data_IF_012655534809
#
_entry.id   IF_012655534809
#
_cell.length_a   1.000
_cell.length_b   1.000
_cell.length_c   1.000
_cell.angle_alpha   90.00
_cell.angle_beta   90.00
_cell.angle_gamma   90.00
#
_symmetry.space_group_name_H-M   'P 1'
#
loop_
_entity.id
_entity.type
_entity.pdbx_description
1 polymer ?
#
# COMPACT_ATOMS: atom_id res chain seq x y z
N UNK A 1 -28.17 34.46 51.37
CA UNK A 1 -26.94 33.91 52.50
C UNK A 1 -25.65 33.85 52.06
N UNK A 2 -25.24 35.20 51.30
CA UNK A 2 -24.11 34.86 50.78
C UNK A 2 -22.73 34.28 51.51
N UNK A 3 -22.00 33.30 51.59
CA UNK A 3 -20.83 32.70 52.35
C UNK A 3 -19.65 34.27 52.16
N UNK A 4 -19.16 34.73 53.02
CA UNK A 4 -18.65 35.71 53.65
C UNK A 4 -16.77 34.93 53.70
N UNK A 5 -16.73 35.34 52.73
CA UNK A 5 -15.05 34.71 52.67
C UNK A 5 -14.72 35.61 54.01
N UNK A 6 -14.66 35.02 55.19
CA UNK A 6 -14.09 35.58 56.35
C UNK A 6 -12.50 36.10 56.56
N UNK A 7 -11.80 37.49 56.00
CA UNK A 7 -11.31 38.43 56.04
C UNK A 7 -9.79 38.00 57.29
N UNK A 8 -9.42 36.78 57.58
CA UNK A 8 -8.26 36.82 59.05
C UNK A 8 -6.94 36.35 58.16
N UNK A 9 -6.44 37.42 59.01
CA UNK A 9 -5.16 38.38 58.87
C UNK A 9 -3.84 37.07 58.38
N UNK A 10 -3.48 37.25 56.95
CA UNK A 10 -2.01 36.81 56.40
C UNK A 10 -2.29 35.19 56.09
N UNK A 11 -3.91 34.62 55.26
CA UNK A 11 -3.05 33.59 54.74
C UNK A 11 -2.43 32.43 54.83
N UNK A 12 -1.59 31.59 55.21
CA UNK A 12 -0.19 31.28 54.88
C UNK A 12 0.25 30.83 53.70
N UNK A 13 0.65 31.61 52.53
CA UNK A 13 0.92 31.41 51.53
C UNK A 13 1.59 29.51 51.21
N UNK A 14 1.63 29.12 51.34
CA UNK A 14 2.01 27.27 51.91
C UNK A 14 0.62 26.74 51.72
N UNK A 15 -0.24 27.58 52.45
CA UNK A 15 -1.69 26.67 52.21
C UNK A 15 -2.31 27.04 51.35
N UNK A 16 -2.67 28.04 51.26
CA UNK A 16 -2.92 28.85 50.02
C UNK A 16 -2.30 27.93 48.29
N UNK A 17 -1.31 27.83 48.59
CA UNK A 17 -0.07 27.50 47.27
C UNK A 17 -0.33 25.31 47.58
N UNK A 18 -0.84 24.77 48.31
CA UNK A 18 -1.17 23.33 48.59
C UNK A 18 -2.50 23.54 47.81
N UNK A 19 -3.60 24.16 47.96
CA UNK A 19 -4.96 24.54 47.74
C UNK A 19 -4.83 24.40 46.52
N UNK A 20 -4.31 25.43 46.01
CA UNK A 20 -3.94 25.77 44.42
C UNK A 20 -3.45 24.71 43.55
N UNK A 21 -2.37 24.10 44.36
CA UNK A 21 -1.84 22.73 43.21
C UNK A 21 -2.60 21.90 43.69
N UNK A 22 -3.40 21.37 44.54
CA UNK A 22 -4.13 20.30 44.63
C UNK A 22 -5.22 20.37 43.47
N UNK A 23 -5.89 21.31 43.05
CA UNK A 23 -6.64 21.74 42.36
C UNK A 23 -5.76 22.03 40.67
N UNK A 24 -5.03 22.79 40.56
CA UNK A 24 -4.08 22.11 39.36
C UNK A 24 -3.43 20.68 38.56
N UNK A 25 -3.26 20.25 39.95
CA UNK A 25 -3.25 18.70 39.77
C UNK A 25 -4.47 17.95 39.46
N UNK A 26 -5.61 18.20 39.95
CA UNK A 26 -6.73 17.17 39.64
C UNK A 26 -7.06 18.06 37.91
N UNK A 27 -6.95 19.45 37.74
CA UNK A 27 -7.42 19.55 36.07
C UNK A 27 -6.12 18.46 35.18
N UNK A 28 -4.49 19.41 35.42
CA UNK A 28 -3.72 18.80 34.83
C UNK A 28 -3.76 16.82 34.46
N UNK A 29 -4.66 16.50 35.92
CA UNK A 29 -4.46 15.08 35.53
C UNK A 29 -5.46 14.76 34.29
N UNK A 30 -6.54 15.13 34.86
CA UNK A 30 -7.87 14.83 32.89
C UNK A 30 -7.32 15.93 31.81
N UNK A 31 -6.67 16.57 31.96
CA UNK A 31 -5.85 17.27 30.50
C UNK A 31 -4.44 16.18 29.93
N UNK A 32 -4.18 15.53 31.02
CA UNK A 32 -2.89 14.59 30.53
C UNK A 32 -3.64 13.29 29.86
N UNK A 33 -4.59 12.87 30.89
CA UNK A 33 -5.73 11.52 30.11
C UNK A 33 -5.97 12.08 29.03
N UNK A 34 -6.89 13.19 28.72
CA UNK A 34 -7.32 13.64 27.28
C UNK A 34 -6.05 13.90 26.37
N UNK A 35 -5.15 14.03 26.55
CA UNK A 35 -4.05 14.37 25.74
C UNK A 35 -3.31 12.90 25.51
N UNK A 36 -3.25 11.78 26.37
CA UNK A 36 -2.92 10.68 26.19
C UNK A 36 -3.71 10.02 25.39
N UNK A 37 -5.01 10.12 25.56
CA UNK A 37 -6.22 9.50 24.52
C UNK A 37 -5.75 9.93 23.35
N UNK A 38 -6.01 11.37 22.56
CA UNK A 38 -5.36 11.83 21.69
C UNK A 38 -4.70 11.45 20.64
N UNK A 39 -3.40 11.33 21.45
CA UNK A 39 -2.35 10.80 21.02
C UNK A 39 -2.42 8.86 20.81
N UNK A 40 -3.17 8.42 21.86
CA UNK A 40 -3.56 6.88 21.35
C UNK A 40 -4.26 6.64 19.72
N UNK A 41 -5.70 7.93 20.15
CA UNK A 41 -6.21 7.69 18.76
C UNK A 41 -5.76 8.42 17.51
N UNK A 42 -4.33 9.14 17.67
CA UNK A 42 -3.75 9.56 16.10
C UNK A 42 -2.94 7.84 15.98
N UNK A 43 -2.47 7.54 16.35
CA UNK A 43 -1.53 5.78 16.47
C UNK A 43 -2.30 4.90 16.02
N UNK A 44 -3.67 4.40 16.78
CA UNK A 44 -4.83 3.72 16.03
C UNK A 44 -4.79 4.22 14.75
N UNK A 45 -5.57 5.38 13.94
CA UNK A 45 -5.54 5.76 12.82
C UNK A 45 -4.61 5.23 12.56
N UNK A 46 -3.31 5.99 12.20
CA UNK A 46 -2.02 5.80 11.45
C UNK A 46 -1.88 4.17 11.25
N UNK A 47 -2.99 2.98 12.51
CA UNK A 47 -2.44 2.16 12.06
C UNK A 47 -3.40 1.27 10.94
N UNK A 48 -4.42 1.85 11.28
CA UNK A 48 -5.70 1.50 10.42
C UNK A 48 -4.87 1.64 8.94
N UNK A 49 -4.69 2.79 8.94
CA UNK A 49 -4.43 3.22 7.38
C UNK A 49 -3.52 2.48 6.60
N UNK A 50 -2.14 1.85 7.74
CA UNK A 50 -1.34 1.12 6.96
C UNK A 50 -1.85 -0.28 6.71
N UNK A 51 -2.67 -0.91 7.70
CA UNK A 51 -3.48 -1.84 7.30
C UNK A 51 -4.03 -1.94 6.07
N UNK A 52 -5.22 -0.97 5.53
CA UNK A 52 -5.30 -0.84 4.54
C UNK A 52 -4.47 -0.49 3.32
N UNK A 53 -3.42 -0.28 3.40
CA UNK A 53 -2.51 -0.28 2.34
C UNK A 53 -1.77 -1.25 2.59
N UNK A 54 -1.68 -2.13 3.03
CA UNK A 54 -1.32 -3.51 3.33
C UNK A 54 -2.02 -4.49 2.48
N UNK A 55 -3.46 -5.02 2.83
CA UNK A 55 -4.52 -5.06 2.03
C UNK A 55 -4.25 -4.55 0.57
N UNK A 56 -4.74 -3.55 0.26
CA UNK A 56 -4.46 -3.12 -1.57
C UNK A 56 -3.49 -3.21 -1.66
N UNK A 57 -2.49 -3.63 -1.38
CA UNK A 57 -0.95 -4.01 -1.89
C UNK A 57 -1.36 -5.71 -2.24
N UNK A 58 -1.32 -6.07 -1.20
CA UNK A 58 -1.98 -8.07 -1.73
C UNK A 58 -3.42 -7.94 -2.72
N UNK A 59 -3.67 -7.16 -2.15
CA UNK A 59 -5.14 -7.64 -3.30
C UNK A 59 -4.39 -7.60 -4.99
N UNK A 60 -3.53 -6.04 -5.02
CA UNK A 60 -3.12 -6.25 -6.34
C UNK A 60 -2.11 -6.84 -6.63
N UNK A 61 -1.13 -7.42 -5.88
CA UNK A 61 -0.61 -8.16 -6.23
C UNK A 61 -0.98 -9.59 -6.62
N UNK A 62 -1.56 -9.93 -6.13
CA UNK A 62 -2.34 -11.10 -6.47
C UNK A 62 -3.15 -10.79 -7.76
N UNK A 63 -3.85 -10.10 -8.34
CA UNK A 63 -4.71 -9.65 -9.67
C UNK A 63 -3.76 -9.76 -10.21
N UNK A 64 -2.47 -8.79 -10.53
CA UNK A 64 -1.25 -9.02 -11.02
C UNK A 64 -0.72 -10.44 -11.66
N UNK A 65 -0.03 -11.01 -10.17
CA UNK A 65 0.23 -12.39 -10.42
C UNK A 65 -0.90 -13.06 -11.13
N UNK A 66 -2.13 -13.44 -11.04
CA UNK A 66 -2.91 -14.16 -11.87
C UNK A 66 -3.20 -13.63 -13.12
N UNK A 67 -3.06 -12.16 -13.39
CA UNK A 67 -3.04 -11.86 -14.78
C UNK A 67 -1.73 -12.37 -15.84
N UNK A 68 -0.76 -12.63 -14.93
CA UNK A 68 0.79 -12.79 -15.68
C UNK A 68 0.60 -14.37 -16.02
N UNK A 69 0.02 -14.88 -15.02
CA UNK A 69 -0.04 -16.25 -14.81
C UNK A 69 -1.02 -16.67 -15.81
N UNK A 70 -1.89 -16.36 -16.25
CA UNK A 70 -3.51 -16.13 -17.58
C UNK A 70 -2.69 -16.27 -18.91
N UNK A 71 -1.82 -14.92 -18.94
CA UNK A 71 -1.05 -14.61 -20.11
C UNK A 71 -0.38 -15.34 -20.66
N UNK A 72 0.75 -15.90 -19.99
CA UNK A 72 2.12 -16.43 -19.87
C UNK A 72 1.36 -17.57 -20.98
N UNK A 73 0.84 -18.52 -21.11
CA UNK A 73 0.33 -19.65 -21.62
C UNK A 73 -0.40 -19.53 -22.78
N UNK A 74 -0.94 -18.39 -23.25
CA UNK A 74 -1.74 -17.46 -24.52
C UNK A 74 -0.07 -16.59 -25.48
N UNK A 75 0.69 -16.39 -24.81
CA UNK A 75 2.06 -15.82 -25.27
C UNK A 75 2.64 -17.12 -25.91
N UNK A 76 2.84 -18.22 -24.97
CA UNK A 76 3.69 -19.42 -25.39
C UNK A 76 3.08 -20.63 -26.38
N UNK A 77 1.47 -20.01 -26.43
CA UNK A 77 0.97 -20.80 -27.65
C UNK A 77 0.86 -20.14 -29.23
N UNK A 78 2.08 -20.70 -29.91
CA UNK A 78 2.95 -20.56 -30.89
C UNK A 78 1.98 -21.50 -32.05
N UNK A 79 0.81 -22.07 -31.63
CA UNK A 79 0.34 -22.81 -32.58
C UNK A 79 -0.69 -22.30 -33.81
N UNK A 80 -0.68 -21.75 -35.11
CA UNK A 80 -1.63 -21.53 -36.57
C UNK A 80 -1.75 -22.39 -37.30
N UNK A 81 -2.64 -22.65 -38.26
CA UNK A 81 -3.27 -23.34 -38.59
C UNK A 81 -2.52 -23.39 -40.20
N UNK A 82 -1.20 -22.68 -40.11
CA UNK A 82 -0.25 -22.46 -41.32
C UNK A 82 -1.28 -21.07 -42.16
N UNK A 83 -2.04 -20.32 -42.25
CA UNK A 83 -2.74 -20.24 -42.76
C UNK A 83 -2.37 -18.45 -42.46
N UNK A 84 -2.16 -17.88 -43.77
CA UNK A 84 -1.73 -16.14 -43.90
C UNK A 84 -2.98 -15.81 -42.40
N UNK A 85 -3.89 -16.15 -42.83
CA UNK A 85 -5.28 -15.42 -42.58
C UNK A 85 -5.43 -15.18 -40.92
N UNK A 86 -4.75 -17.06 -40.57
CA UNK A 86 -4.92 -17.34 -38.75
C UNK A 86 -3.60 -16.16 -38.14
N UNK A 87 -2.54 -16.39 -38.90
CA UNK A 87 -1.18 -15.30 -38.41
C UNK A 87 -2.10 -14.07 -38.58
N UNK A 88 -2.30 -13.51 -39.27
CA UNK A 88 -2.84 -11.77 -39.51
C UNK A 88 -3.83 -11.55 -38.05
N UNK A 89 -4.77 -12.69 -38.08
CA UNK A 89 -5.45 -12.73 -36.50
C UNK A 89 -4.83 -12.57 -35.07
N UNK A 90 -4.36 -13.40 -34.67
CA UNK A 90 -2.91 -13.32 -34.23
C UNK A 90 -2.57 -12.16 -33.61
N UNK A 91 -1.66 -11.57 -35.08
CA UNK A 91 -1.39 -9.95 -35.00
C UNK A 91 -2.29 -8.87 -34.19
N UNK A 92 -3.79 -9.05 -34.76
CA UNK A 92 -4.19 -8.67 -34.04
C UNK A 92 -4.47 -8.57 -32.42
N UNK A 93 -4.91 -9.74 -32.16
CA UNK A 93 -4.69 -9.97 -30.59
C UNK A 93 -3.86 -9.54 -29.93
N UNK A 94 -2.70 -9.48 -31.01
CA UNK A 94 -1.13 -9.18 -29.85
C UNK A 94 -0.99 -7.86 -29.72
N UNK A 95 -1.44 -6.85 -31.20
CA UNK A 95 -1.64 -5.36 -30.93
C UNK A 95 -2.41 -4.91 -29.72
N UNK A 96 -3.64 -5.61 -29.90
CA UNK A 96 -4.93 -5.25 -29.07
C UNK A 96 -4.59 -5.38 -27.53
N UNK A 97 -3.86 -6.68 -27.01
CA UNK A 97 -3.36 -6.80 -25.78
C UNK A 97 -2.26 -5.48 -25.58
N UNK A 98 -1.15 -5.40 -26.54
CA UNK A 98 -0.37 -4.18 -26.49
C UNK A 98 -0.84 -2.90 -26.00
N UNK A 99 -1.91 -2.51 -26.89
CA UNK A 99 -2.13 -1.29 -26.52
C UNK A 99 -2.90 -1.02 -25.70
N UNK A 100 -4.20 -2.02 -25.39
CA UNK A 100 -5.44 -2.14 -24.40
C UNK A 100 -5.06 -2.86 -22.98
N UNK A 101 -4.41 -3.56 -22.83
CA UNK A 101 -4.27 -4.81 -21.99
C UNK A 101 -2.96 -4.41 -20.98
N UNK A 102 -1.91 -4.36 -21.41
CA UNK A 102 -0.68 -4.20 -20.84
C UNK A 102 -0.90 -2.88 -20.30
N UNK A 103 -1.09 -1.74 -20.55
CA UNK A 103 -0.67 -0.43 -20.26
C UNK A 103 -1.39 -0.55 -18.96
N UNK A 104 -2.86 -0.55 -18.74
CA UNK A 104 -3.37 -0.22 -17.35
C UNK A 104 -2.68 -1.41 -16.45
N UNK A 105 -2.07 -2.71 -16.72
CA UNK A 105 -0.82 -3.70 -15.99
C UNK A 105 0.37 -3.31 -15.59
N UNK A 106 0.78 -2.25 -16.12
CA UNK A 106 2.18 -1.70 -16.70
C UNK A 106 1.61 -0.21 -15.26
N UNK A 107 0.66 0.54 -15.02
CA UNK A 107 0.41 0.95 -14.21
C UNK A 107 -0.23 0.69 -12.95
N UNK A 108 -0.90 -0.45 -12.68
CA UNK A 108 -0.81 -1.23 -11.39
C UNK A 108 0.51 -1.65 -10.53
N UNK A 109 0.88 -2.50 -11.90
CA UNK A 109 2.85 -2.36 -11.29
C UNK A 109 3.45 -1.39 -10.41
N UNK A 110 3.71 -0.08 -11.10
CA UNK A 110 4.03 0.89 -10.89
C UNK A 110 3.38 1.92 -9.18
N UNK A 111 1.99 1.17 -9.39
CA UNK A 111 1.31 1.55 -8.16
C UNK A 111 1.91 0.73 -6.98
N UNK A 112 1.66 -0.69 -7.18
CA UNK A 112 2.44 -1.35 -6.52
C UNK A 112 4.09 -1.16 -5.88
N UNK A 113 4.75 -0.70 -6.90
CA UNK A 113 5.88 0.11 -6.33
C UNK A 113 5.96 0.98 -5.35
N UNK A 114 5.00 2.14 -5.51
CA UNK A 114 4.67 3.21 -5.32
C UNK A 114 3.99 3.29 -3.70
N UNK A 115 3.27 2.06 -3.27
CA UNK A 115 2.59 2.09 -2.19
C UNK A 115 3.20 0.97 -1.04
N UNK A 116 4.51 -0.26 -1.87
CA UNK A 116 5.28 -0.53 -0.98
C UNK A 116 6.36 0.72 -0.22
N UNK A 117 7.00 1.36 -1.43
CA UNK A 117 8.26 2.47 -1.31
C UNK A 117 7.71 3.44 0.31
N UNK A 118 6.15 4.32 -0.05
CA UNK A 118 5.18 4.66 1.00
C UNK A 118 5.11 3.67 2.48
N UNK A 119 4.78 2.27 2.28
CA UNK A 119 4.49 1.93 3.90
C UNK A 119 5.48 2.10 4.04
N UNK A 120 7.05 0.95 3.56
CA UNK A 120 8.25 1.06 4.01
C UNK A 120 8.73 2.14 4.63
N UNK A 121 8.51 3.39 4.09
CA UNK A 121 8.91 4.96 4.32
C UNK A 121 7.80 5.24 6.03
N UNK A 122 6.51 5.19 5.90
CA UNK A 122 5.90 5.45 7.33
C UNK A 122 6.05 3.96 8.15
N UNK A 123 6.27 2.68 7.72
CA UNK A 123 6.38 2.17 9.07
C UNK A 123 8.24 2.16 9.24
N UNK A 124 9.29 3.16 8.69
CA UNK A 124 10.57 3.41 8.89
C UNK A 124 10.18 4.52 9.87
N UNK A 125 9.43 5.38 10.08
CA UNK A 125 9.48 6.96 10.32
C UNK A 125 8.68 6.60 11.42
N UNK A 126 7.97 5.72 11.79
CA UNK A 126 6.94 5.28 13.24
C UNK A 126 8.00 4.28 14.23
N UNK A 127 9.31 3.99 13.39
CA UNK A 127 9.87 2.85 14.05
C UNK A 127 9.93 1.27 14.39
N UNK A 128 8.23 0.99 12.92
CA UNK A 128 7.72 -0.13 13.38
C UNK A 128 8.91 -1.10 12.73
N UNK A 129 8.46 -2.12 12.84
CA UNK A 129 8.90 -3.54 11.95
C UNK A 129 8.87 -3.13 10.24
N UNK A 130 9.52 -3.26 9.69
CA UNK A 130 9.15 -3.17 7.92
C UNK A 130 8.09 -4.09 7.95
N UNK A 131 7.43 -3.65 6.57
CA UNK A 131 6.54 -4.71 6.22
C UNK A 131 6.87 -5.86 5.09
N UNK A 132 6.51 -7.08 5.49
CA UNK A 132 6.83 -8.26 4.80
C UNK A 132 5.32 -8.93 4.15
N UNK A 133 5.19 -8.60 3.18
CA UNK A 133 4.47 -9.58 2.81
C UNK A 133 4.31 -10.75 2.56
N UNK A 134 3.61 -11.30 2.24
CA UNK A 134 3.26 -13.26 2.27
C UNK A 134 4.52 -14.36 1.21
N UNK A 135 4.69 -15.24 1.11
CA UNK A 135 5.65 -15.86 0.46
C UNK A 135 5.20 -15.47 -0.91
N UNK A 136 5.76 -15.09 -2.17
CA UNK A 136 4.89 -14.72 -3.60
C UNK A 136 4.77 -13.96 -4.33
N UNK A 137 4.31 -13.11 -3.06
CA UNK A 137 3.85 -11.35 -3.23
C UNK A 137 5.27 -10.28 -3.01
N UNK A 138 6.06 -10.71 -2.71
CA UNK A 138 7.22 -9.68 -2.56
C UNK A 138 7.55 -9.03 -3.75
N UNK A 139 7.70 -7.93 -3.98
CA UNK A 139 7.69 -6.89 -4.89
C UNK A 139 9.06 -7.52 -6.07
N UNK A 140 10.45 -8.50 -5.60
CA UNK A 140 11.18 -9.14 -5.92
C UNK A 140 9.86 -10.36 -7.02
N UNK A 141 9.16 -10.86 -6.65
CA UNK A 141 8.75 -12.06 -7.21
C UNK A 141 7.90 -11.22 -8.18
N UNK A 142 7.21 -10.38 -8.09
CA UNK A 142 6.23 -9.59 -8.88
C UNK A 142 7.30 -8.98 -10.29
N UNK A 143 8.58 -8.39 -9.69
CA UNK A 143 9.34 -8.20 -10.90
C UNK A 143 9.58 -9.20 -11.68
N UNK A 144 9.96 -10.30 -11.40
CA UNK A 144 10.58 -11.66 -11.60
C UNK A 144 9.61 -11.84 -12.75
N UNK A 145 8.21 -12.01 -12.24
CA UNK A 145 7.08 -12.60 -12.97
C UNK A 145 6.80 -11.85 -13.96
N UNK A 146 7.14 -10.86 -13.59
CA UNK A 146 7.13 -9.54 -14.94
C UNK A 146 8.04 -9.54 -16.01
N UNK A 147 9.44 -10.15 -16.00
CA UNK A 147 10.34 -10.19 -16.61
C UNK A 147 10.12 -11.39 -17.73
N UNK A 148 9.31 -12.83 -16.90
CA UNK A 148 9.29 -13.53 -17.66
C UNK A 148 7.91 -13.60 -18.48
N UNK A 149 6.88 -12.32 -18.60
CA UNK A 149 6.09 -12.47 -19.72
C UNK A 149 6.54 -11.40 -20.42
N UNK A 150 7.91 -10.63 -20.24
CA UNK A 150 8.66 -10.04 -21.31
C UNK A 150 9.43 -10.78 -22.40
N UNK A 151 9.77 -12.02 -21.43
CA UNK A 151 10.46 -12.52 -22.25
C UNK A 151 9.65 -13.42 -23.58
N UNK A 152 8.30 -14.29 -22.59
CA UNK A 152 7.10 -14.46 -23.43
C UNK A 152 6.68 -13.81 -24.72
N UNK A 153 6.61 -12.16 -24.43
CA UNK A 153 6.14 -11.35 -25.13
C UNK A 153 7.39 -11.67 -26.64
N UNK A 154 8.37 -11.21 -26.13
CA UNK A 154 9.84 -11.31 -27.03
C UNK A 154 9.80 -12.48 -28.24
N UNK A 155 9.62 -13.75 -27.48
CA UNK A 155 9.33 -14.83 -28.04
C UNK A 155 8.57 -14.88 -29.22
N UNK A 156 7.06 -14.78 -28.43
CA UNK A 156 5.72 -14.46 -29.34
C UNK A 156 5.87 -13.39 -30.63
N UNK A 157 6.64 -12.37 -30.79
CA UNK A 157 7.13 -11.34 -31.27
C UNK A 157 8.31 -12.30 -32.37
N UNK A 158 8.89 -12.45 -32.03
CA UNK A 158 10.07 -13.20 -33.38
C UNK A 158 9.48 -14.31 -33.49
N UNK A 159 8.67 -14.98 -33.10
CA UNK A 159 7.72 -16.37 -34.04
C UNK A 159 6.97 -15.12 -34.88
N UNK A 160 6.18 -14.33 -34.42
CA UNK A 160 5.09 -13.72 -35.29
C UNK A 160 5.97 -12.91 -36.96
N UNK A 161 6.56 -12.89 -36.10
CA UNK A 161 7.93 -11.96 -37.13
C UNK A 161 8.90 -13.43 -38.43
N UNK A 162 8.53 -14.36 -37.75
CA UNK A 162 9.42 -15.68 -38.67
C UNK A 162 8.19 -15.62 -39.66
N UNK A 163 6.91 -16.24 -38.86
CA UNK A 163 5.79 -16.58 -39.72
C UNK A 163 4.94 -16.09 -40.98
N UNK A 164 5.28 -14.79 -40.95
CA UNK A 164 5.08 -13.18 -41.72
C UNK A 164 5.67 -12.77 -42.95
N UNK A 165 7.17 -13.96 -42.25
CA UNK A 165 8.44 -13.72 -43.79
C UNK A 165 8.11 -15.10 -44.34
N UNK A 166 7.75 -15.91 -44.06
CA UNK A 166 7.79 -17.35 -44.90
C UNK A 166 6.48 -17.25 -45.73
#
# INVERSE_FOLDING_TARGET
MYLEINNSIKSDEKVVMTYVSSYYHAFSTTQKAEQAASRICKVLTINQENEQMMEEYERLASDLLEWIKQKRPWLENRATDNTLDGTQAKLGEFRDYCRSQKPPKLSQKAKLETDFNTLQTRLRLSNRPAFTPNEGKLLADIVDAWKGLELAEKGFEDWLLKELRR
#
